data_IF_277859025986
#
_entry.id   IF_277859025986
#
_cell.length_a   1.000
_cell.length_b   1.000
_cell.length_c   1.000
_cell.angle_alpha   90.00
_cell.angle_beta   90.00
_cell.angle_gamma   90.00
#
_symmetry.space_group_name_H-M   'P 1'
#
loop_
_entity.id
_entity.type
_entity.pdbx_description
1 polymer ?
#
# COMPACT_ATOMS: atom_id res chain seq x y z
N UNK A 1 6.52 23.60 20.03
CA UNK A 1 6.69 24.14 18.71
C UNK A 1 5.19 23.48 17.72
N UNK A 2 4.57 24.55 17.13
CA UNK A 2 3.30 24.27 16.78
C UNK A 2 3.58 22.87 15.60
N UNK A 3 2.40 22.03 16.20
CA UNK A 3 2.60 21.00 15.29
C UNK A 3 2.39 21.47 13.92
N UNK A 4 3.00 20.71 12.66
CA UNK A 4 3.19 21.56 11.24
C UNK A 4 1.53 20.75 11.00
N UNK A 5 0.72 21.38 9.81
CA UNK A 5 -0.18 20.77 9.97
C UNK A 5 -0.32 20.57 7.90
N UNK A 6 -1.25 19.08 8.30
CA UNK A 6 -1.15 18.34 6.86
C UNK A 6 -1.46 19.26 5.58
N UNK A 7 -0.98 19.78 4.75
CA UNK A 7 -1.65 20.41 3.63
C UNK A 7 -1.34 19.56 2.62
N UNK A 8 -0.88 18.30 2.02
CA UNK A 8 -1.38 17.15 0.83
C UNK A 8 -2.03 16.88 1.17
N UNK A 9 -2.47 16.64 1.95
CA UNK A 9 -4.19 15.97 1.71
C UNK A 9 -5.31 16.49 1.12
N UNK A 10 -5.71 17.79 1.98
CA UNK A 10 -5.94 18.89 0.99
C UNK A 10 -5.68 19.23 -0.36
N UNK A 11 -4.68 19.25 -0.97
CA UNK A 11 -3.99 18.88 -2.31
C UNK A 11 -4.55 17.64 -3.28
N UNK A 12 -4.18 16.85 -2.10
CA UNK A 12 -4.75 15.32 -3.26
C UNK A 12 -5.99 15.49 -3.18
N UNK A 13 -6.97 15.73 -2.42
CA UNK A 13 -8.48 15.74 -2.48
C UNK A 13 -9.17 16.53 -3.77
N UNK A 14 -8.51 17.88 -3.93
CA UNK A 14 -8.60 18.56 -5.05
C UNK A 14 -8.64 18.05 -6.22
N UNK A 15 -7.49 17.35 -6.39
CA UNK A 15 -6.66 16.53 -7.60
C UNK A 15 -7.65 15.41 -7.53
N UNK A 16 -7.96 14.48 -6.65
CA UNK A 16 -9.29 13.48 -6.77
C UNK A 16 -10.32 13.89 -7.56
N UNK A 17 -10.49 15.28 -6.96
CA UNK A 17 -12.05 15.59 -7.38
C UNK A 17 -12.49 16.10 -8.67
N UNK A 18 -10.97 17.02 -9.31
CA UNK A 18 -10.76 17.34 -10.67
C UNK A 18 -10.34 16.14 -11.77
N UNK A 19 -10.42 15.01 -11.35
CA UNK A 19 -9.79 13.79 -12.19
C UNK A 19 -10.92 13.08 -11.80
N UNK A 20 -11.89 13.32 -11.44
CA UNK A 20 -13.48 12.38 -10.83
C UNK A 20 -12.93 11.13 -10.57
N UNK A 21 -11.75 10.91 -9.90
CA UNK A 21 -11.57 9.56 -9.18
C UNK A 21 -12.13 9.34 -7.74
N UNK A 22 -13.28 8.35 -7.97
CA UNK A 22 -14.01 7.47 -6.28
C UNK A 22 -13.71 6.76 -5.74
N UNK A 23 -12.86 6.07 -6.09
CA UNK A 23 -12.40 4.66 -5.72
C UNK A 23 -12.09 4.69 -4.33
N UNK A 24 -11.84 6.03 -3.47
CA UNK A 24 -10.89 6.01 -1.79
C UNK A 24 -12.02 6.30 -0.89
N UNK A 25 -11.89 5.58 0.08
CA UNK A 25 -12.17 5.76 1.07
C UNK A 25 -11.28 7.09 2.14
N UNK A 26 -11.50 7.87 2.31
CA UNK A 26 -11.00 8.97 3.46
C UNK A 26 -11.05 8.54 4.67
N UNK A 27 -9.83 8.66 5.97
CA UNK A 27 -9.78 8.57 7.35
C UNK A 27 -9.35 9.13 7.90
N UNK A 28 -9.37 10.36 8.75
CA UNK A 28 -8.35 10.94 9.43
C UNK A 28 -7.84 10.12 10.83
N UNK A 29 -7.02 10.44 10.86
CA UNK A 29 -5.94 9.56 12.14
C UNK A 29 -5.76 10.80 13.17
N UNK A 30 -6.29 10.44 14.51
CA UNK A 30 -5.81 11.55 15.66
C UNK A 30 -4.46 11.31 15.95
N UNK A 31 -3.93 11.94 15.28
CA UNK A 31 -2.01 11.84 15.87
C UNK A 31 -1.52 12.99 15.75
N UNK A 32 -0.10 13.14 16.39
CA UNK A 32 0.39 14.90 16.20
C UNK A 32 0.73 15.22 15.10
N UNK A 33 0.72 14.33 13.72
CA UNK A 33 0.78 14.55 12.63
C UNK A 33 -0.28 15.13 11.62
N UNK A 34 -1.28 14.63 12.21
CA UNK A 34 -2.18 15.27 11.12
C UNK A 34 -2.30 14.11 10.10
N UNK A 35 -2.80 12.99 10.74
CA UNK A 35 -2.70 11.97 9.71
C UNK A 35 -3.55 11.65 8.84
N UNK A 36 -3.67 11.64 7.70
CA UNK A 36 -5.11 11.17 6.62
C UNK A 36 -4.68 9.85 5.95
N UNK A 37 -5.65 8.65 5.87
CA UNK A 37 -5.43 7.79 5.35
C UNK A 37 -6.55 7.66 3.87
N UNK A 38 -6.05 7.37 3.25
CA UNK A 38 -7.34 7.22 1.68
C UNK A 38 -7.10 5.46 1.59
N UNK A 39 -8.24 4.98 1.32
CA UNK A 39 -7.95 2.93 1.31
C UNK A 39 -8.94 3.26 -0.21
N UNK A 40 -8.44 2.44 -0.92
CA UNK A 40 -8.81 1.56 -2.13
C UNK A 40 -8.61 0.14 -2.30
N UNK A 41 -8.94 -0.33 -3.07
CA UNK A 41 -8.64 -1.90 -3.56
C UNK A 41 -8.18 -2.17 -5.02
N UNK A 42 -7.27 -3.07 -5.01
CA UNK A 42 -6.74 -3.60 -6.40
C UNK A 42 -7.40 -4.97 -6.83
N UNK A 43 -7.88 -5.06 -7.60
CA UNK A 43 -8.53 -6.55 -8.16
C UNK A 43 -7.50 -7.45 -8.94
N UNK A 44 -7.13 -8.36 -8.29
CA UNK A 44 -5.87 -9.45 -9.04
C UNK A 44 -6.63 -11.03 -9.18
N UNK A 45 -6.03 -11.92 -9.75
CA UNK A 45 -6.18 -13.20 -9.60
C UNK A 45 -6.08 -13.73 -8.65
N UNK A 46 -5.53 -12.90 -7.56
CA UNK A 46 -5.54 -13.99 -6.48
C UNK A 46 -6.36 -13.55 -5.46
N UNK A 47 -6.73 -12.05 -5.76
CA UNK A 47 -8.20 -11.88 -5.15
C UNK A 47 -7.61 -10.40 -4.40
N UNK A 48 -8.36 -9.20 -4.14
CA UNK A 48 -8.21 -7.88 -3.62
C UNK A 48 -7.04 -7.75 -2.71
N UNK A 49 -6.45 -6.50 -3.26
CA UNK A 49 -5.17 -6.27 -2.34
C UNK A 49 -5.55 -4.87 -2.26
N UNK A 50 -5.34 -4.91 -0.38
CA UNK A 50 -6.14 -3.28 0.10
C UNK A 50 -4.52 -2.26 -0.12
N UNK A 51 -5.03 -1.14 -0.78
CA UNK A 51 -4.14 0.18 -0.88
C UNK A 51 -4.49 1.10 -0.20
N UNK A 52 -3.19 1.49 0.14
CA UNK A 52 -3.55 3.20 1.07
C UNK A 52 -2.42 4.13 0.55
N UNK A 53 -2.84 5.50 0.32
CA UNK A 53 -2.06 6.66 0.47
C UNK A 53 -2.12 7.21 2.12
N UNK A 54 -1.17 7.31 2.70
CA UNK A 54 -1.12 7.56 3.78
C UNK A 54 -0.12 9.20 3.70
N UNK A 55 -0.90 10.25 3.80
CA UNK A 55 -0.13 11.51 4.08
C UNK A 55 -0.34 12.37 5.79
N UNK A 56 0.53 12.80 5.63
CA UNK A 56 1.38 13.10 7.24
C UNK A 56 1.52 15.10 6.93
N UNK A 57 2.08 15.21 8.06
CA UNK A 57 2.64 16.76 7.86
C UNK A 57 3.93 16.42 7.88
N UNK A 58 4.74 15.26 7.77
CA UNK A 58 6.31 15.05 7.57
C UNK A 58 6.45 15.43 6.02
N UNK A 59 7.82 15.20 5.31
CA UNK A 59 8.22 15.13 4.13
C UNK A 59 7.82 13.92 3.45
N UNK A 60 7.35 12.88 4.08
CA UNK A 60 6.59 11.37 3.18
C UNK A 60 5.40 11.37 3.12
N UNK A 61 5.13 10.93 2.02
CA UNK A 61 3.70 10.56 2.00
C UNK A 61 4.07 8.46 1.21
N UNK A 62 3.33 8.03 1.37
CA UNK A 62 3.49 6.73 1.76
C UNK A 62 2.37 5.94 1.13
N UNK A 63 2.56 5.47 -0.43
CA UNK A 63 1.68 4.27 -1.37
C UNK A 63 1.99 2.79 -0.46
N UNK A 64 0.86 2.49 0.52
CA UNK A 64 1.79 0.76 0.54
C UNK A 64 0.54 -0.11 0.36
N UNK A 65 0.77 -1.33 -0.22
CA UNK A 65 -0.03 -2.13 -0.57
C UNK A 65 -0.19 -3.18 0.42
N UNK A 66 -1.60 -3.91 0.79
CA UNK A 66 -1.55 -5.44 1.78
C UNK A 66 -1.20 -6.27 0.01
N UNK A 67 -0.10 -6.93 -0.02
CA UNK A 67 0.21 -7.84 -0.94
C UNK A 67 -0.78 -9.64 -0.30
N UNK A 68 -0.15 -9.68 0.90
CA UNK A 68 -0.74 -10.79 1.49
C UNK A 68 -0.90 -10.58 2.91
N UNK A 69 -2.01 -10.65 3.40
CA UNK A 69 -2.45 -10.69 5.51
C UNK A 69 -2.08 -11.87 5.69
N UNK A 70 -1.35 -12.55 6.88
CA UNK A 70 -1.03 -13.44 7.31
C UNK A 70 -0.81 -14.69 6.77
N UNK A 71 0.03 -14.54 5.69
CA UNK A 71 0.70 -15.57 4.93
C UNK A 71 1.52 -15.84 4.56
N UNK A 72 2.82 -15.34 5.56
CA UNK A 72 3.82 -15.83 5.95
C UNK A 72 3.80 -17.05 7.05
N UNK A 73 4.79 -18.22 6.81
CA UNK A 73 4.47 -19.21 7.52
C UNK A 73 6.55 -19.14 7.41
N UNK A 74 6.86 -20.30 8.73
CA UNK A 74 8.29 -20.85 8.78
C UNK A 74 8.81 -21.63 6.56
N UNK A 75 7.91 -22.04 6.33
CA UNK A 75 7.75 -22.95 5.37
C UNK A 75 8.07 -22.12 3.98
N UNK A 76 7.20 -20.97 3.75
CA UNK A 76 7.21 -20.28 2.71
C UNK A 76 8.40 -19.10 2.72
N UNK A 77 9.31 -18.34 3.73
CA UNK A 77 9.19 -17.80 4.35
C UNK A 77 10.76 -17.63 3.66
N UNK A 78 11.16 -18.43 2.63
CA UNK A 78 12.66 -18.26 2.34
C UNK A 78 12.27 -17.88 0.67
N UNK A 79 11.80 -18.70 0.73
CA UNK A 79 10.64 -18.31 -1.01
C UNK A 79 10.31 -16.47 -1.35
N UNK A 80 9.61 -16.50 -0.22
CA UNK A 80 9.12 -14.95 -0.31
C UNK A 80 10.15 -14.16 -0.32
N UNK A 81 10.89 -14.19 0.65
CA UNK A 81 12.43 -13.65 0.61
C UNK A 81 13.17 -13.33 -0.45
N UNK A 82 13.31 -14.58 -1.48
CA UNK A 82 13.54 -14.86 -2.71
C UNK A 82 13.54 -13.98 -3.74
N UNK A 83 11.85 -13.59 -3.94
CA UNK A 83 10.41 -13.33 -4.20
C UNK A 83 11.22 -11.59 -4.19
N UNK A 84 11.31 -11.34 -3.17
CA UNK A 84 11.44 -10.04 -2.42
C UNK A 84 12.70 -9.19 -3.09
N UNK A 85 13.68 -10.32 -2.33
CA UNK A 85 15.12 -9.90 -3.20
C UNK A 85 15.10 -9.45 -4.56
N UNK A 86 14.56 -10.35 -4.96
CA UNK A 86 14.60 -10.26 -6.69
C UNK A 86 14.27 -8.65 -7.26
N UNK A 87 12.78 -8.94 -6.99
CA UNK A 87 11.63 -7.58 -7.29
C UNK A 87 12.51 -6.04 -6.44
N UNK A 88 12.82 -6.03 -5.36
CA UNK A 88 13.38 -4.76 -4.81
C UNK A 88 14.74 -4.81 -5.63
N UNK A 89 15.64 -5.72 -6.31
CA UNK A 89 16.41 -5.00 -7.13
C UNK A 89 16.58 -4.88 -8.41
N UNK A 90 15.33 -4.66 -8.53
CA UNK A 90 15.28 -4.15 -10.24
C UNK A 90 13.71 -3.22 -10.24
N UNK A 91 12.86 -3.20 -9.07
CA UNK A 91 12.58 -1.90 -9.54
C UNK A 91 12.53 -0.71 -8.27
N UNK A 92 12.78 0.13 -8.64
CA UNK A 92 13.18 1.77 -7.77
C UNK A 92 12.34 2.59 -7.01
N UNK A 93 10.54 2.48 -7.85
CA UNK A 93 10.10 3.10 -7.19
C UNK A 93 9.56 2.67 -5.59
N UNK A 94 9.39 1.26 -5.83
CA UNK A 94 8.65 0.66 -4.39
C UNK A 94 9.58 -0.73 -3.93
N UNK A 95 9.52 -1.03 -2.29
CA UNK A 95 10.67 -2.01 -1.97
C UNK A 95 9.20 -3.12 -0.93
N UNK A 96 9.19 -4.09 -1.25
CA UNK A 96 8.74 -5.16 -0.49
C UNK A 96 8.98 -5.78 0.64
N UNK A 97 8.46 -6.03 1.66
CA UNK A 97 8.81 -6.25 2.85
C UNK A 97 8.14 -7.08 3.83
N UNK A 98 8.77 -8.16 4.84
CA UNK A 98 7.28 -9.06 5.22
C UNK A 98 7.73 -8.09 6.81
N UNK A 99 6.12 -8.19 6.76
CA UNK A 99 6.29 -7.82 8.65
C UNK A 99 6.02 -8.73 9.62
N UNK A 100 6.78 -9.12 10.80
CA UNK A 100 7.23 -9.75 11.42
C UNK A 100 6.14 -10.28 12.64
N UNK A 101 5.10 -8.47 12.72
CA UNK A 101 4.19 -8.90 14.17
C UNK A 101 2.69 -9.60 13.49
N UNK A 102 2.96 -9.00 12.01
CA UNK A 102 1.29 -9.83 11.61
C UNK A 102 1.68 -11.04 10.53
N UNK A 103 2.65 -11.79 10.52
CA UNK A 103 2.91 -12.52 9.44
C UNK A 103 2.53 -11.88 7.83
N UNK A 104 2.75 -11.10 7.24
CA UNK A 104 2.12 -10.22 6.15
C UNK A 104 3.33 -9.87 5.20
N UNK A 105 3.01 -9.87 3.71
CA UNK A 105 3.95 -9.19 2.94
C UNK A 105 3.20 -8.10 2.51
N UNK A 106 4.15 -6.73 2.49
CA UNK A 106 3.95 -5.46 2.23
C UNK A 106 4.67 -4.84 1.08
N UNK A 107 4.28 -3.77 0.27
CA UNK A 107 5.14 -3.36 -0.68
C UNK A 107 4.52 -1.91 -0.38
N UNK A 108 5.57 -0.87 -0.15
CA UNK A 108 6.15 0.74 0.23
C UNK A 108 6.54 1.25 -1.04
N UNK A 109 5.17 1.87 -1.74
CA UNK A 109 6.18 3.15 -2.47
C UNK A 109 6.32 4.41 -1.49
N UNK A 110 7.89 4.71 -1.48
CA UNK A 110 7.61 6.49 -0.86
C UNK A 110 7.49 7.55 -1.71
N UNK A 111 6.78 8.46 -1.28
CA UNK A 111 6.91 9.79 -2.52
C UNK A 111 7.48 10.42 -1.53
N UNK A 112 8.74 11.63 -1.50
CA UNK A 112 9.23 12.34 -0.41
C UNK A 112 8.80 13.96 -1.34
N UNK A 113 8.52 14.94 -0.19
CA UNK A 113 8.25 16.19 -0.46
C UNK A 113 7.82 17.08 0.31
N UNK A 114 8.48 18.50 0.12
CA UNK A 114 7.80 19.12 1.31
C UNK A 114 6.05 19.40 1.20
N UNK A 115 5.29 19.83 2.56
CA UNK A 115 4.12 19.97 2.51
C UNK A 115 3.27 20.95 1.02
N UNK A 116 3.97 22.22 0.68
CA UNK A 116 3.82 23.01 0.03
C UNK A 116 4.73 22.56 -1.66
N UNK A 117 5.29 21.55 -1.30
CA UNK A 117 5.78 20.57 -3.37
C UNK A 117 5.32 19.61 -3.44
N UNK A 118 4.46 19.23 -2.39
CA UNK A 118 3.69 18.10 -3.12
C UNK A 118 2.53 17.72 -4.71
N UNK A 119 3.00 17.18 -5.23
CA UNK A 119 2.41 17.02 -6.23
C UNK A 119 1.81 15.87 -6.58
N UNK A 120 0.04 15.67 -6.62
CA UNK A 120 -0.44 14.44 -6.38
C UNK A 120 -1.03 13.80 -7.89
N UNK A 121 -0.40 14.54 -8.89
CA UNK A 121 -0.39 13.83 -10.30
C UNK A 121 0.85 12.45 -10.49
N UNK A 122 2.13 13.21 -9.73
CA UNK A 122 3.31 12.11 -9.34
C UNK A 122 2.91 11.44 -8.50
N UNK A 123 2.19 11.31 -7.19
CA UNK A 123 2.10 10.27 -6.50
C UNK A 123 0.81 9.49 -7.38
N UNK A 124 -0.10 10.10 -7.72
CA UNK A 124 -1.28 9.29 -8.92
C UNK A 124 0.05 8.23 -9.74
N UNK A 125 0.60 8.88 -10.20
CA UNK A 125 1.60 8.31 -11.52
C UNK A 125 2.50 6.69 -10.85
N UNK A 126 3.11 7.04 -9.78
CA UNK A 126 3.91 6.01 -8.85
C UNK A 126 2.36 5.16 -8.55
N UNK A 127 0.96 5.21 -7.99
CA UNK A 127 0.25 4.04 -8.06
C UNK A 127 0.05 3.33 -8.72
N UNK A 128 -0.16 4.41 -10.17
CA UNK A 128 -0.64 3.63 -11.22
C UNK A 128 0.66 2.29 -11.99
N UNK A 129 1.68 3.28 -11.70
CA UNK A 129 3.22 1.89 -12.15
C UNK A 129 3.07 0.78 -11.24
N UNK A 130 2.19 0.71 -10.01
CA UNK A 130 1.91 -0.54 -8.98
C UNK A 130 0.99 -1.37 -9.27
N UNK A 131 -0.32 -0.32 -9.79
CA UNK A 131 -1.36 -1.30 -10.61
C UNK A 131 -0.72 -2.12 -11.26
N UNK A 132 -0.21 -1.52 -12.11
CA UNK A 132 -0.27 -1.62 -13.28
C UNK A 132 1.25 -2.97 -13.54
N UNK A 133 2.03 -3.53 -12.43
CA UNK A 133 3.11 -4.07 -12.40
C UNK A 133 2.27 -5.30 -11.70
N UNK A 134 1.35 -5.00 -10.68
CA UNK A 134 1.13 -6.33 -10.05
C UNK A 134 0.73 -7.46 -10.20
N UNK A 135 -0.22 -7.52 -11.52
CA UNK A 135 -0.63 -8.22 -12.33
C UNK A 135 0.36 -9.26 -12.80
N UNK A 136 1.62 -9.12 -12.93
CA UNK A 136 2.82 -9.74 -13.86
C UNK A 136 3.24 -10.05 -12.31
N UNK A 137 3.61 -9.65 -11.60
CA UNK A 137 3.90 -9.99 -9.98
C UNK A 137 2.86 -11.37 -9.52
N UNK A 138 1.79 -11.40 -9.63
CA UNK A 138 0.91 -12.51 -8.76
C UNK A 138 0.87 -13.84 -9.28
N UNK A 139 1.67 -14.15 -10.77
CA UNK A 139 2.35 -15.48 -10.99
C UNK A 139 3.31 -16.18 -9.57
N UNK A 140 4.47 -15.12 -9.39
CA UNK A 140 5.60 -15.37 -9.00
C UNK A 140 5.01 -15.17 -6.99
N UNK A 141 4.12 -14.08 -6.87
CA UNK A 141 3.58 -14.60 -5.78
C UNK A 141 2.86 -15.71 -5.32
N UNK A 142 2.26 -16.60 -5.75
CA UNK A 142 1.27 -17.39 -5.90
C UNK A 142 2.22 -18.08 -5.65
N UNK A 143 3.46 -18.46 -6.26
CA UNK A 143 4.28 -19.85 -5.91
C UNK A 143 5.21 -19.25 -5.18
N UNK A 144 5.67 -18.51 -4.71
CA UNK A 144 6.39 -17.78 -3.56
C UNK A 144 5.61 -18.01 -2.30
N UNK A 145 4.65 -17.66 -2.18
CA UNK A 145 3.47 -17.82 -0.92
C UNK A 145 3.09 -19.28 -1.08
N UNK A 146 2.73 -19.80 -1.84
CA UNK A 146 2.08 -21.29 -2.17
C UNK A 146 0.73 -21.23 -1.89
N UNK A 147 0.26 -20.47 -1.93
CA UNK A 147 -1.65 -20.15 -2.23
C UNK A 147 -2.18 -19.58 -3.68
N UNK A 148 -3.46 -20.26 -4.35
CA UNK A 148 -3.90 -19.44 -5.13
C UNK A 148 -4.58 -18.49 -5.33
N UNK A 149 -5.17 -18.23 -4.26
CA UNK A 149 -6.20 -17.17 -3.54
C UNK A 149 -5.79 -16.57 -2.50
N UNK A 150 -5.59 -15.77 -2.08
CA UNK A 150 -5.85 -14.88 -0.87
C UNK A 150 -6.64 -14.96 0.47
N UNK A 151 -6.01 -15.29 1.31
CA UNK A 151 -7.19 -15.19 2.56
C UNK A 151 -8.35 -14.57 2.60
N UNK A 152 -9.25 -14.61 2.78
CA UNK A 152 -10.44 -13.65 3.48
C UNK A 152 -10.17 -13.01 4.07
N UNK A 153 -9.75 -11.10 4.17
CA UNK A 153 -9.42 -10.72 5.13
C UNK A 153 -10.55 -10.84 6.33
N UNK A 154 -12.10 -11.40 6.40
CA UNK A 154 -12.42 -11.20 6.92
C UNK A 154 -13.24 -12.94 7.78
N UNK A 155 -12.65 -13.72 7.28
CA UNK A 155 -12.50 -15.16 7.64
C UNK A 155 -12.21 -15.55 9.22
N UNK A 156 -11.39 -14.56 9.80
CA UNK A 156 -11.14 -14.29 11.34
C UNK A 156 -12.34 -14.05 12.02
N UNK A 157 -13.22 -13.20 11.95
CA UNK A 157 -14.34 -12.61 12.28
C UNK A 157 -15.64 -12.84 12.39
N UNK A 158 -15.64 -14.34 10.84
CA UNK A 158 -17.15 -15.13 11.09
C UNK A 158 -17.50 -15.71 11.95
N UNK A 159 -16.99 -16.23 13.05
CA UNK A 159 -17.57 -16.84 14.38
C UNK A 159 -18.13 -15.92 15.63
N UNK A 160 -18.02 -14.64 15.51
CA UNK A 160 -18.35 -13.88 16.44
C UNK A 160 -20.26 -12.97 16.11
N UNK A 161 -21.05 -13.84 16.14
CA UNK A 161 -22.60 -13.74 15.76
C UNK A 161 -22.98 -14.60 17.05
#
# INVERSE_FOLDING_TARGET
MANAKNEKSAVFEKFLISEDITCFDKRNIEDEEDTVVYRSYMQTDMGDMPIFVLLDATIYSVIRVVVGANVVTSENYQAITDFINRENSIYKNFKYYVEQDDNSVYLDCIYISSNTAFEPELLYVLMNQIVQYMPKAVPALKEAMGIEQLPDPFAQHAHEH
#
